data_IF_798216087897
#
_entry.id   IF_798216087897
#
_cell.length_a   1.000
_cell.length_b   1.000
_cell.length_c   1.000
_cell.angle_alpha   90.00
_cell.angle_beta   90.00
_cell.angle_gamma   90.00
#
_symmetry.space_group_name_H-M   'P 1'
#
loop_
_entity.id
_entity.type
_entity.pdbx_description
1 polymer ?
#
# COMPACT_ATOMS: atom_id res chain seq x y z
N UNK A 1 -70.91 -19.67 -1.53
CA UNK A 1 -70.07 -18.35 -1.46
C UNK A 1 -68.74 -18.92 -1.86
N UNK A 2 -68.41 -18.70 -2.92
CA UNK A 2 -66.71 -19.55 -3.54
C UNK A 2 -65.86 -18.74 -2.86
N UNK A 3 -64.55 -18.48 -2.57
CA UNK A 3 -63.49 -18.03 -1.88
C UNK A 3 -62.35 -18.31 -2.97
N UNK A 4 -61.83 -17.54 -4.05
CA UNK A 4 -60.84 -17.42 -4.59
C UNK A 4 -59.57 -17.10 -3.91
N UNK A 5 -58.60 -18.18 -4.29
CA UNK A 5 -57.43 -18.24 -3.56
C UNK A 5 -56.81 -16.69 -4.16
N UNK A 6 -55.80 -16.33 -3.59
CA UNK A 6 -55.48 -14.93 -3.50
C UNK A 6 -54.12 -15.46 -4.14
N UNK A 7 -53.47 -14.89 -5.60
CA UNK A 7 -52.53 -15.08 -5.91
C UNK A 7 -51.44 -14.12 -5.08
N UNK A 8 -50.30 -14.96 -4.70
CA UNK A 8 -49.44 -13.64 -3.78
C UNK A 8 -48.30 -13.64 -4.84
N UNK A 9 -48.01 -12.41 -5.04
CA UNK A 9 -47.21 -12.14 -6.04
C UNK A 9 -45.86 -12.64 -5.36
N UNK A 10 -44.79 -13.81 -6.43
CA UNK A 10 -43.53 -13.46 -6.21
C UNK A 10 -42.75 -12.45 -6.19
N UNK A 11 -41.59 -11.82 -5.48
CA UNK A 11 -40.87 -10.67 -5.87
C UNK A 11 -40.08 -11.04 -7.03
N UNK A 12 -40.66 -10.55 -8.46
CA UNK A 12 -39.81 -10.60 -9.75
C UNK A 12 -37.83 -9.67 -9.07
N UNK A 13 -37.23 -10.80 -9.60
CA UNK A 13 -35.84 -10.89 -9.81
C UNK A 13 -35.85 -9.99 -10.96
N UNK A 14 -34.90 -8.76 -10.64
CA UNK A 14 -34.47 -7.99 -12.13
C UNK A 14 -33.80 -6.89 -11.34
N UNK A 15 -33.26 -6.50 -10.40
CA UNK A 15 -31.97 -5.16 -10.27
C UNK A 15 -30.98 -6.71 -10.63
N UNK A 16 -30.27 -5.76 -11.84
CA UNK A 16 -29.20 -5.89 -12.72
C UNK A 16 -28.21 -5.81 -11.45
N UNK A 17 -27.24 -7.30 -11.56
CA UNK A 17 -25.60 -6.83 -10.55
C UNK A 17 -25.06 -5.50 -10.85
N UNK A 18 -25.52 -4.57 -9.72
CA UNK A 18 -24.75 -3.28 -9.62
C UNK A 18 -23.26 -3.34 -9.90
N UNK A 19 -22.41 -3.06 -10.88
CA UNK A 19 -20.97 -3.46 -10.45
C UNK A 19 -20.28 -3.03 -9.69
N UNK A 20 -20.61 -3.22 -8.61
CA UNK A 20 -19.68 -2.23 -6.87
C UNK A 20 -18.30 -2.55 -7.43
N UNK A 21 -17.61 -3.67 -8.19
CA UNK A 21 -16.50 -3.58 -8.46
C UNK A 21 -15.34 -2.53 -8.91
N UNK A 22 -16.58 -1.93 -10.23
CA UNK A 22 -16.36 -0.33 -10.60
C UNK A 22 -15.56 0.62 -9.66
N UNK A 23 -16.64 0.65 -8.33
CA UNK A 23 -16.42 1.89 -8.15
C UNK A 23 -15.12 1.27 -6.75
N UNK A 24 -15.48 -0.20 -6.21
CA UNK A 24 -14.35 0.12 -5.27
C UNK A 24 -12.91 0.29 -5.71
N UNK A 25 -12.65 -0.21 -6.94
CA UNK A 25 -11.52 -0.32 -7.65
C UNK A 25 -11.03 1.72 -8.02
N UNK A 26 -11.82 2.08 -8.10
CA UNK A 26 -12.09 3.27 -7.93
C UNK A 26 -11.54 4.28 -6.71
N UNK A 27 -12.39 4.27 -5.95
CA UNK A 27 -12.13 4.33 -4.46
C UNK A 27 -10.20 3.71 -4.11
N UNK A 28 -10.04 2.73 -4.58
CA UNK A 28 -8.78 2.01 -4.10
C UNK A 28 -7.53 3.25 -5.08
N UNK A 29 -8.05 3.65 -6.19
CA UNK A 29 -7.20 4.46 -7.20
C UNK A 29 -6.69 5.39 -6.26
N UNK A 30 -8.23 6.44 -6.19
CA UNK A 30 -8.14 7.44 -5.75
C UNK A 30 -7.48 7.41 -3.90
N UNK A 31 -7.59 6.42 -3.38
CA UNK A 31 -6.52 6.48 -2.04
C UNK A 31 -5.05 6.50 -2.11
N UNK A 32 -4.68 5.47 -3.12
CA UNK A 32 -3.33 5.33 -3.58
C UNK A 32 -2.64 6.79 -4.08
N UNK A 33 -3.68 7.28 -5.05
CA UNK A 33 -3.16 8.54 -5.27
C UNK A 33 -2.75 9.28 -4.51
N UNK A 34 -3.61 9.55 -3.24
CA UNK A 34 -2.98 10.45 -2.38
C UNK A 34 -2.42 10.05 -1.41
N UNK A 35 -2.31 8.73 -1.41
CA UNK A 35 -1.08 8.27 -0.67
C UNK A 35 0.71 8.45 -1.12
N UNK A 36 0.14 8.31 -2.49
CA UNK A 36 1.65 8.82 -3.73
C UNK A 36 1.72 10.17 -3.12
N UNK A 37 1.22 10.93 -3.53
CA UNK A 37 1.39 12.42 -3.55
C UNK A 37 1.96 12.77 -2.30
N UNK A 38 1.35 11.90 -1.19
CA UNK A 38 2.16 12.65 0.28
C UNK A 38 3.30 12.18 0.53
N UNK A 39 3.83 10.17 0.13
CA UNK A 39 5.07 9.64 0.45
C UNK A 39 5.89 10.93 -0.32
N UNK A 40 5.09 11.43 -1.92
CA UNK A 40 6.20 12.44 -2.44
C UNK A 40 6.56 13.20 -1.76
N UNK A 41 6.16 13.64 -1.12
CA UNK A 41 6.27 15.66 -0.32
C UNK A 41 6.81 14.91 0.96
N UNK A 42 6.66 13.61 1.65
CA UNK A 42 7.67 12.90 2.79
C UNK A 42 9.40 12.67 1.81
N UNK A 43 9.65 12.49 0.41
CA UNK A 43 10.62 11.77 0.40
C UNK A 43 11.70 14.08 -0.29
N UNK A 44 10.53 14.63 -0.15
CA UNK A 44 11.52 15.97 -0.63
C UNK A 44 12.03 16.44 0.92
N UNK A 45 10.88 16.13 2.26
CA UNK A 45 11.34 16.18 3.51
C UNK A 45 12.76 15.86 3.74
N UNK A 46 12.05 14.42 3.34
CA UNK A 46 14.03 13.28 4.09
C UNK A 46 14.76 14.11 3.31
N UNK A 47 15.19 14.47 2.19
CA UNK A 47 16.12 14.98 1.45
C UNK A 47 16.36 16.50 1.99
N UNK A 48 15.27 17.16 2.45
CA UNK A 48 15.99 18.44 2.49
C UNK A 48 16.51 18.05 4.30
N UNK A 49 16.36 17.07 5.14
CA UNK A 49 16.63 16.81 6.36
C UNK A 49 17.86 16.41 6.51
N UNK A 50 18.39 15.51 5.01
CA UNK A 50 19.44 14.57 5.08
C UNK A 50 20.84 15.70 4.60
N UNK A 51 20.21 16.67 3.98
CA UNK A 51 21.15 17.67 3.50
C UNK A 51 21.69 18.62 5.16
N UNK A 52 20.46 18.98 5.94
CA UNK A 52 20.66 19.81 7.11
C UNK A 52 21.30 19.07 7.92
N UNK A 53 21.39 17.57 7.77
CA UNK A 53 21.69 16.78 8.64
C UNK A 53 23.38 16.56 8.58
N UNK A 54 23.90 16.06 7.24
CA UNK A 54 25.25 16.94 6.90
C UNK A 54 25.79 17.96 7.44
N UNK A 55 25.53 19.19 7.04
CA UNK A 55 25.36 20.33 7.43
C UNK A 55 25.86 20.62 8.80
N UNK A 56 24.97 20.22 9.60
CA UNK A 56 25.25 20.01 11.20
C UNK A 56 26.27 19.60 11.22
N UNK A 57 26.39 17.93 10.91
CA UNK A 57 27.43 17.72 11.31
C UNK A 57 29.06 17.66 11.09
N UNK A 58 29.11 18.55 9.63
CA UNK A 58 30.55 19.24 9.37
C UNK A 58 30.22 19.89 9.79
N UNK A 59 29.17 21.36 10.31
CA UNK A 59 29.35 22.01 11.65
C UNK A 59 30.33 21.61 12.95
N UNK A 60 29.24 20.38 13.42
CA UNK A 60 29.83 20.01 14.86
C UNK A 60 31.02 19.56 14.43
N UNK A 61 31.67 19.05 13.63
CA UNK A 61 32.90 18.55 13.44
C UNK A 61 33.98 19.60 13.72
N UNK A 62 33.81 20.53 12.81
CA UNK A 62 34.66 21.49 12.54
C UNK A 62 34.53 22.97 14.01
N UNK A 63 33.81 22.88 14.65
CA UNK A 63 33.64 23.30 15.99
C UNK A 63 34.28 22.27 16.93
N UNK A 64 34.47 20.89 16.94
CA UNK A 64 35.13 20.01 18.17
C UNK A 64 36.82 20.18 17.70
N UNK A 65 36.95 20.61 16.43
CA UNK A 65 38.41 20.88 16.05
C UNK A 65 38.94 22.32 16.37
N UNK A 66 38.16 22.78 16.06
CA UNK A 66 38.69 24.20 16.57
C UNK A 66 38.78 24.51 18.30
N UNK A 67 37.57 23.68 19.19
CA UNK A 67 37.97 23.58 20.35
C UNK A 67 39.06 22.54 20.82
N UNK A 68 39.54 21.52 20.61
CA UNK A 68 40.99 21.27 20.28
C UNK A 68 42.31 22.02 20.06
N UNK A 69 42.00 22.87 18.78
CA UNK A 69 43.46 23.65 18.30
C UNK A 69 43.41 24.53 19.30
N UNK A 70 42.14 25.20 20.09
CA UNK A 70 42.68 26.46 20.79
C UNK A 70 42.58 25.98 21.61
N UNK A 71 42.70 24.75 22.41
CA UNK A 71 42.98 24.30 23.82
C UNK A 71 44.65 23.97 23.89
N UNK A 72 44.88 23.33 22.64
CA UNK A 72 46.38 23.14 22.26
C UNK A 72 47.58 24.75 22.35
N UNK A 73 46.91 25.63 21.34
CA UNK A 73 47.54 26.60 21.42
C UNK A 73 47.12 27.92 22.57
N UNK A 74 46.73 27.04 23.71
CA UNK A 74 46.74 28.09 24.92
C UNK A 74 47.62 27.14 25.89
N UNK A 75 47.77 26.54 25.96
CA UNK A 75 48.33 25.41 26.68
C UNK A 75 49.79 25.39 26.12
N UNK A 76 50.37 26.12 24.88
CA UNK A 76 51.78 26.38 24.55
C UNK A 76 51.99 27.81 24.51
N UNK A 77 50.56 29.08 24.86
CA UNK A 77 51.31 30.08 25.05
C UNK A 77 52.26 30.86 26.02
N UNK A 78 53.62 31.38 26.06
CA UNK A 78 54.46 31.93 26.71
C UNK A 78 54.17 33.48 25.93
N UNK A 79 53.87 34.04 27.28
CA UNK A 79 54.74 35.73 26.40
C UNK A 79 54.15 36.80 25.51
N UNK A 80 52.83 36.57 25.16
CA UNK A 80 51.98 37.15 24.25
C UNK A 80 50.63 37.87 24.67
N UNK A 81 50.35 38.76 25.73
CA UNK A 81 49.16 38.99 26.03
C UNK A 81 47.50 39.27 25.28
N UNK A 82 47.74 39.75 24.39
CA UNK A 82 46.88 40.29 23.03
C UNK A 82 46.35 38.98 22.31
N UNK A 83 47.70 37.68 22.06
CA UNK A 83 47.47 36.16 21.22
C UNK A 83 46.32 35.58 22.38
N UNK A 84 47.28 35.56 23.73
CA UNK A 84 46.08 34.75 25.30
C UNK A 84 44.60 35.42 25.08
N UNK A 85 44.43 36.61 24.58
CA UNK A 85 42.77 37.02 24.64
C UNK A 85 42.01 36.77 23.76
N UNK A 86 43.08 36.90 23.15
CA UNK A 86 41.96 36.46 21.40
C UNK A 86 42.11 34.95 21.11
N UNK A 87 42.54 33.79 21.49
CA UNK A 87 42.50 32.31 21.81
C UNK A 87 41.45 32.39 22.47
N UNK A 88 41.38 32.66 23.87
CA UNK A 88 40.27 32.29 25.35
C UNK A 88 38.68 32.93 24.69
N UNK A 89 39.00 33.99 23.47
CA UNK A 89 37.65 34.05 23.24
C UNK A 89 37.27 33.35 22.32
N UNK A 90 37.87 32.58 21.38
CA UNK A 90 37.80 31.87 20.45
C UNK A 90 37.64 30.95 20.96
N UNK A 91 37.99 29.91 22.11
CA UNK A 91 38.00 28.71 22.98
C UNK A 91 35.92 29.23 23.31
N UNK A 92 35.87 30.52 24.31
CA UNK A 92 34.84 30.61 24.76
C UNK A 92 33.50 30.75 23.91
N UNK A 93 33.75 30.72 22.45
CA UNK A 93 32.66 30.64 21.01
C UNK A 93 32.93 29.17 20.97
N UNK A 94 34.33 28.72 20.81
CA UNK A 94 34.22 27.28 20.32
C UNK A 94 33.28 26.44 21.70
N UNK A 95 33.50 26.53 22.73
CA UNK A 95 32.56 25.98 23.60
C UNK A 95 31.07 26.23 23.99
N UNK A 96 30.62 27.53 23.43
CA UNK A 96 29.21 27.52 23.22
C UNK A 96 28.38 26.69 22.11
N UNK A 97 29.37 27.03 21.03
CA UNK A 97 28.98 26.45 19.52
C UNK A 97 29.16 25.34 19.25
N UNK A 98 29.43 24.12 19.94
CA UNK A 98 29.71 22.62 19.96
C UNK A 98 28.49 22.20 20.46
N UNK A 99 28.30 22.46 21.60
CA UNK A 99 26.98 22.08 22.37
C UNK A 99 25.51 22.23 21.20
N UNK A 100 25.53 23.27 20.95
CA UNK A 100 24.59 24.15 19.81
C UNK A 100 24.40 23.29 18.80
N UNK A 101 25.44 23.00 17.77
CA UNK A 101 25.17 22.20 16.83
C UNK A 101 24.98 20.39 16.94
N UNK A 102 25.26 20.28 18.02
CA UNK A 102 25.50 18.85 18.78
C UNK A 102 23.91 18.27 19.08
N UNK A 103 23.26 19.83 19.64
CA UNK A 103 22.36 19.21 20.36
C UNK A 103 21.48 19.90 18.30
N UNK A 104 21.52 20.30 17.38
CA UNK A 104 20.83 20.54 16.17
C UNK A 104 21.21 19.09 15.42
N UNK A 105 22.00 18.47 16.04
CA UNK A 105 22.67 17.05 15.09
C UNK A 105 21.27 16.08 15.09
N UNK A 106 21.26 16.28 16.57
CA UNK A 106 20.17 15.27 17.24
C UNK A 106 18.91 15.12 17.01
N UNK A 107 18.56 16.95 17.13
CA UNK A 107 16.99 16.96 16.71
C UNK A 107 16.64 16.76 15.21
N UNK A 108 17.74 16.99 14.64
CA UNK A 108 17.75 16.55 12.79
C UNK A 108 16.75 15.09 12.68
N UNK A 109 18.44 14.27 13.11
CA UNK A 109 18.32 12.83 13.20
C UNK A 109 17.08 12.03 13.61
N UNK A 110 16.53 12.95 14.86
CA UNK A 110 15.61 12.21 15.28
C UNK A 110 14.24 12.58 14.35
N UNK A 111 13.96 13.72 13.75
CA UNK A 111 13.25 14.29 12.82
C UNK A 111 13.48 13.34 11.85
N UNK A 112 14.45 13.06 11.10
CA UNK A 112 14.67 12.01 9.92
C UNK A 112 14.25 11.02 10.03
N UNK A 113 14.79 9.74 10.92
CA UNK A 113 14.29 8.96 11.50
C UNK A 113 12.74 8.94 11.38
N UNK A 114 11.95 9.62 12.28
CA UNK A 114 10.34 9.47 12.50
C UNK A 114 9.77 9.98 11.06
N UNK A 115 10.04 10.77 9.99
CA UNK A 115 9.94 11.00 8.81
C UNK A 115 9.78 9.63 7.96
N UNK A 116 11.47 8.84 8.11
CA UNK A 116 11.52 7.52 7.36
C UNK A 116 10.37 6.32 7.79
N UNK A 117 10.28 6.42 8.64
CA UNK A 117 9.36 5.66 9.63
C UNK A 117 7.48 5.68 8.99
N UNK A 118 6.95 6.88 8.86
CA UNK A 118 6.29 7.24 7.82
C UNK A 118 6.37 7.23 6.74
N UNK A 119 7.40 7.31 5.65
CA UNK A 119 7.78 7.04 4.55
C UNK A 119 7.27 5.50 4.23
N UNK A 120 7.96 4.75 4.81
CA UNK A 120 7.94 2.85 5.06
C UNK A 120 6.51 2.75 4.98
N UNK A 121 5.81 3.56 6.52
CA UNK A 121 4.33 2.88 6.28
C UNK A 121 3.64 3.16 5.66
N UNK A 122 3.91 4.13 4.62
CA UNK A 122 3.10 4.33 3.56
C UNK A 122 3.40 3.79 1.86
N UNK A 123 4.28 3.43 2.08
CA UNK A 123 5.26 2.42 1.29
C UNK A 123 4.15 0.99 1.32
N UNK A 124 4.37 0.76 2.85
CA UNK A 124 3.35 -0.64 2.80
C UNK A 124 2.65 -0.80 2.89
N UNK A 125 1.71 0.48 2.96
CA UNK A 125 -0.11 0.29 2.45
C UNK A 125 -0.35 0.70 1.33
N UNK A 126 0.61 1.19 0.34
CA UNK A 126 0.73 1.07 -1.43
C UNK A 126 0.82 -0.11 -1.91
N UNK A 127 1.51 -1.10 -1.34
CA UNK A 127 1.69 -2.10 -1.87
C UNK A 127 0.42 -3.10 -1.01
N UNK A 128 0.33 -3.19 0.03
CA UNK A 128 -0.92 -3.68 0.34
C UNK A 128 -2.19 -3.38 -0.35
N UNK A 129 -2.59 -1.88 -1.13
CA UNK A 129 -3.52 -1.20 -1.62
C UNK A 129 -3.49 -2.31 -3.25
N UNK A 130 -1.99 -2.21 -3.87
CA UNK A 130 -1.85 -2.49 -5.13
C UNK A 130 -2.26 -4.28 -5.22
N UNK A 131 -2.04 -4.74 -4.03
CA UNK A 131 -2.27 -6.27 -3.65
C UNK A 131 -3.87 -6.62 -4.16
N UNK A 132 -4.29 -5.63 -2.96
CA UNK A 132 -6.29 -5.38 -3.06
C UNK A 132 -6.70 -4.87 -4.19
N UNK A 133 -6.32 -4.07 -5.19
CA UNK A 133 -6.55 -3.91 -6.25
C UNK A 133 -6.59 -5.42 -7.23
N UNK A 134 -5.47 -5.69 -7.46
CA UNK A 134 -5.27 -6.76 -8.26
C UNK A 134 -5.87 -8.51 -8.28
N UNK A 135 -6.24 -8.36 -6.62
CA UNK A 135 -7.70 -9.51 -6.21
C UNK A 135 -8.99 -9.10 -6.80
N UNK A 136 -8.78 -7.79 -6.61
CA UNK A 136 -10.39 -7.11 -7.28
C UNK A 136 -11.14 -7.17 -8.35
N UNK A 137 -9.87 -7.15 -9.49
CA UNK A 137 -9.64 -7.04 -10.76
C UNK A 137 -9.95 -8.63 -11.05
N UNK A 138 -8.99 -9.87 -10.42
CA UNK A 138 -8.98 -10.95 -10.40
C UNK A 138 -10.61 -11.58 -10.20
N UNK A 139 -11.09 -11.12 -8.86
CA UNK A 139 -12.32 -11.44 -8.94
C UNK A 139 -13.33 -10.69 -9.83
N UNK A 140 -13.53 -9.88 -10.31
CA UNK A 140 -14.17 -9.49 -11.53
C UNK A 140 -14.57 -10.10 -12.43
N UNK A 141 -12.93 -10.73 -12.85
CA UNK A 141 -12.57 -11.35 -14.10
C UNK A 141 -13.64 -12.59 -13.94
N UNK A 142 -13.14 -13.35 -12.40
CA UNK A 142 -13.70 -14.83 -12.68
C UNK A 142 -15.49 -14.80 -12.35
N UNK A 143 -16.03 -13.60 -11.91
CA UNK A 143 -17.78 -13.58 -11.86
C UNK A 143 -18.41 -13.20 -12.94
N UNK A 144 -17.34 -12.34 -14.26
CA UNK A 144 -17.88 -11.84 -15.51
C UNK A 144 -17.79 -13.62 -16.04
N UNK A 145 -16.27 -14.01 -15.83
CA UNK A 145 -16.52 -15.70 -16.64
C UNK A 145 -17.76 -16.30 -16.09
N UNK A 146 -18.06 -16.32 -14.81
CA UNK A 146 -18.94 -17.10 -14.20
C UNK A 146 -20.52 -16.64 -14.66
N UNK A 147 -20.49 -15.30 -14.96
CA UNK A 147 -21.95 -14.68 -15.73
C UNK A 147 -22.23 -15.47 -16.93
N UNK A 148 -21.01 -15.28 -18.02
CA UNK A 148 -20.83 -15.63 -19.09
C UNK A 148 -21.24 -17.31 -19.62
N UNK A 149 -20.82 -17.70 -18.56
CA UNK A 149 -20.86 -19.57 -18.73
C UNK A 149 -22.69 -19.60 -18.33
N UNK A 150 -22.98 -19.33 -17.03
CA UNK A 150 -24.53 -18.87 -16.82
C UNK A 150 -25.32 -19.04 -17.89
N UNK A 151 -24.56 -18.03 -18.70
CA UNK A 151 -25.50 -17.23 -19.75
C UNK A 151 -25.73 -18.12 -21.09
N UNK A 152 -24.58 -18.57 -21.27
CA UNK A 152 -24.31 -19.40 -22.30
C UNK A 152 -24.75 -20.91 -22.31
N UNK A 153 -24.99 -21.72 -20.84
CA UNK A 153 -25.41 -22.71 -20.41
C UNK A 153 -27.14 -22.75 -20.61
N UNK A 154 -27.89 -20.97 -20.13
CA UNK A 154 -29.21 -20.89 -20.19
C UNK A 154 -29.87 -20.62 -21.90
N UNK A 155 -28.64 -19.94 -22.74
CA UNK A 155 -29.45 -20.03 -24.38
C UNK A 155 -29.31 -21.64 -24.45
N UNK A 156 -27.78 -22.27 -24.11
CA UNK A 156 -28.03 -23.76 -24.50
C UNK A 156 -29.37 -24.51 -24.32
N UNK A 157 -29.88 -24.36 -22.93
CA UNK A 157 -31.15 -24.58 -22.42
C UNK A 157 -32.26 -24.04 -23.03
N UNK A 158 -32.58 -23.11 -23.50
CA UNK A 158 -33.44 -22.57 -24.14
C UNK A 158 -33.64 -22.39 -25.66
N UNK A 159 -32.97 -23.29 -26.45
CA UNK A 159 -32.96 -23.83 -28.27
C UNK A 159 -33.99 -25.15 -28.07
N UNK A 160 -35.16 -24.20 -27.84
CA UNK A 160 -36.37 -25.44 -28.24
C UNK A 160 -37.22 -24.94 -29.14
N UNK A 161 -36.35 -24.35 -30.44
CA UNK A 161 -37.20 -24.28 -31.53
C UNK A 161 -36.47 -24.57 -33.09
N UNK A 162 -36.38 -25.99 -33.35
CA UNK A 162 -36.42 -26.71 -34.45
C UNK A 162 -37.14 -27.74 -34.41
N UNK A 163 -38.43 -27.96 -34.92
CA UNK A 163 -39.68 -29.05 -35.29
C UNK A 163 -38.76 -29.99 -35.78
N UNK A 164 -37.72 -30.97 -35.41
CA UNK A 164 -37.22 -32.28 -35.74
C UNK A 164 -36.88 -32.92 -34.38
N UNK A 165 -37.80 -34.18 -35.29
CA UNK A 165 -37.67 -35.79 -34.46
C UNK A 165 -36.21 -35.67 -33.37
N UNK A 166 -36.00 -35.33 -32.16
CA UNK A 166 -34.79 -36.35 -31.51
C UNK A 166 -35.51 -36.33 -29.99
N UNK A 167 -35.64 -37.20 -29.30
CA UNK A 167 -35.75 -37.69 -28.30
C UNK A 167 -34.38 -37.63 -27.35
N UNK A 168 -34.68 -36.65 -26.57
CA UNK A 168 -33.16 -35.99 -25.30
C UNK A 168 -32.96 -37.50 -24.40
N UNK A 169 -31.93 -37.63 -25.40
CA UNK A 169 -31.27 -38.89 -24.87
C UNK A 169 -30.98 -38.92 -23.10
N UNK A 170 -31.25 -39.58 -22.54
CA UNK A 170 -31.51 -39.94 -20.65
C UNK A 170 -30.01 -40.33 -20.47
N UNK A 171 -28.84 -40.43 -21.32
CA UNK A 171 -27.53 -40.76 -20.38
C UNK A 171 -26.99 -39.44 -20.80
N UNK A 172 -27.46 -38.93 -22.33
CA UNK A 172 -26.36 -37.12 -22.16
C UNK A 172 -26.76 -36.30 -20.60
N UNK A 173 -27.67 -36.85 -20.38
CA UNK A 173 -28.26 -35.93 -18.97
C UNK A 173 -27.67 -36.53 -17.91
N UNK A 174 -27.52 -37.82 -17.19
CA UNK A 174 -26.59 -38.49 -16.54
C UNK A 174 -25.03 -38.26 -16.65
N UNK A 175 -24.34 -38.13 -17.99
CA UNK A 175 -22.98 -37.79 -18.06
C UNK A 175 -23.19 -36.24 -17.86
N UNK A 176 -23.35 -35.32 -18.17
CA UNK A 176 -23.51 -34.01 -18.01
C UNK A 176 -23.58 -33.53 -16.43
N UNK A 177 -24.54 -34.68 -15.62
CA UNK A 177 -24.61 -34.14 -14.00
C UNK A 177 -23.43 -35.62 -13.64
N UNK A 178 -22.96 -36.06 -14.18
CA UNK A 178 -21.52 -36.61 -13.36
C UNK A 178 -20.52 -35.59 -13.83
N UNK A 179 -20.59 -35.18 -14.87
CA UNK A 179 -19.39 -33.91 -15.13
C UNK A 179 -19.47 -32.84 -14.28
N UNK A 180 -20.49 -32.18 -13.98
CA UNK A 180 -20.47 -31.68 -12.78
C UNK A 180 -19.86 -31.96 -11.62
N UNK A 181 -20.57 -33.42 -10.84
CA UNK A 181 -20.20 -33.55 -10.22
C UNK A 181 -17.92 -33.48 -10.05
N UNK A 182 -18.02 -34.06 -10.87
CA UNK A 182 -16.28 -34.14 -11.34
C UNK A 182 -15.56 -32.57 -10.95
N UNK A 183 -16.57 -31.67 -11.84
CA UNK A 183 -15.62 -30.54 -11.54
C UNK A 183 -15.75 -30.02 -10.15
N UNK A 184 -16.67 -30.19 -8.96
CA UNK A 184 -17.28 -29.87 -8.10
C UNK A 184 -16.19 -30.64 -6.93
N UNK A 185 -15.83 -31.66 -7.45
CA UNK A 185 -15.11 -32.37 -6.15
C UNK A 185 -13.18 -32.56 -7.04
N UNK A 186 -13.22 -31.66 -8.39
CA UNK A 186 -11.82 -31.46 -8.79
C UNK A 186 -11.31 -30.03 -8.22
N UNK A 187 -12.50 -28.92 -7.87
CA UNK A 187 -12.36 -27.77 -7.30
C UNK A 187 -12.16 -27.93 -5.61
N UNK A 188 -12.57 -29.01 -5.31
CA UNK A 188 -12.63 -29.10 -4.02
C UNK A 188 -11.47 -29.27 -3.46
N UNK A 189 -10.82 -30.64 -4.19
CA UNK A 189 -9.71 -30.53 -4.59
C UNK A 189 -8.49 -29.87 -4.43
N UNK A 190 -8.71 -29.03 -5.34
CA UNK A 190 -8.00 -28.03 -5.59
C UNK A 190 -7.20 -27.28 -4.48
N UNK A 191 -8.88 -26.89 -3.95
CA UNK A 191 -8.61 -25.80 -2.57
C UNK A 191 -8.17 -26.66 -1.32
N UNK A 192 -8.79 -28.31 -0.79
CA UNK A 192 -8.00 -29.08 0.18
C UNK A 192 -6.29 -28.96 0.23
N UNK A 193 -6.06 -28.63 -1.37
CA UNK A 193 -4.34 -28.89 -1.71
C UNK A 193 -3.54 -27.18 -1.33
N UNK A 194 -4.55 -26.12 -1.31
CA UNK A 194 -4.06 -24.96 -1.16
C UNK A 194 -3.97 -24.77 0.26
N UNK A 195 -4.42 -25.46 1.72
CA UNK A 195 -4.23 -25.74 2.58
C UNK A 195 -3.84 -26.35 3.83
N UNK A 196 -2.62 -26.78 2.48
CA UNK A 196 -1.30 -27.55 3.65
C UNK A 196 0.16 -26.71 2.92
#
# INVERSE_FOLDING_TARGET
>A
MMAEPRKLPWPTKSAAPVDNYEEFIGRLDAASAKLKARRNTLNEIVEILARLMRQNTTGLQLWEQRLHVCEELQAGTAGKSTRRTALVELHAVALKMEPLFRNRVQRVDVRLAAVRARWDEINSALQALEKSRTKLTSSRMLSQERENLSRAIGELSGTADVPGVVNPDPGLRSDLQDARHAIILAEALLEAKREK
#
